data_IF_936400279952
#
_entry.id   IF_936400279952
#
_cell.length_a   1.000
_cell.length_b   1.000
_cell.length_c   1.000
_cell.angle_alpha   90.00
_cell.angle_beta   90.00
_cell.angle_gamma   90.00
#
_symmetry.space_group_name_H-M   'P 1'
#
loop_
_entity.id
_entity.type
_entity.pdbx_description
1 polymer ?
#
# COMPACT_ATOMS: atom_id res chain seq x y z
N UNK A 1 24.90 9.46 7.52
CA UNK A 1 24.82 10.25 9.32
C UNK A 1 23.62 10.86 9.81
N UNK A 2 22.26 10.60 8.87
CA UNK A 2 20.83 11.60 9.21
C UNK A 2 19.99 11.12 10.65
N UNK A 3 20.43 9.73 11.11
CA UNK A 3 19.24 9.49 12.48
C UNK A 3 20.04 9.62 13.60
N UNK A 4 21.65 9.90 13.86
CA UNK A 4 21.90 10.43 15.01
C UNK A 4 21.51 12.08 14.75
N UNK A 5 21.72 13.12 14.12
CA UNK A 5 21.00 13.85 14.11
C UNK A 5 19.58 14.00 14.89
N UNK A 6 18.27 13.17 14.59
CA UNK A 6 17.50 13.11 14.72
C UNK A 6 17.47 12.72 16.34
N UNK A 7 18.12 11.77 16.26
CA UNK A 7 18.66 11.50 17.88
C UNK A 7 18.64 12.75 19.10
N UNK A 8 19.71 13.51 18.57
CA UNK A 8 19.89 14.57 19.22
C UNK A 8 18.91 15.93 19.61
N UNK A 9 18.24 15.42 18.16
CA UNK A 9 17.57 16.91 17.92
C UNK A 9 16.16 16.77 18.73
N UNK A 10 15.78 15.18 18.93
CA UNK A 10 14.48 14.26 19.53
C UNK A 10 14.81 14.50 20.99
N UNK A 11 16.11 14.28 21.77
CA UNK A 11 16.43 14.98 22.76
C UNK A 11 16.59 16.05 23.59
N UNK A 12 17.15 17.13 22.42
CA UNK A 12 16.68 18.69 22.53
C UNK A 12 15.42 18.88 23.01
N UNK A 13 14.65 18.12 21.76
CA UNK A 13 12.69 18.59 22.21
C UNK A 13 12.25 17.89 23.23
N UNK A 14 12.92 16.61 23.81
CA UNK A 14 12.57 16.05 24.88
C UNK A 14 12.55 16.97 26.23
N UNK A 15 14.08 17.64 25.96
CA UNK A 15 14.28 18.47 27.27
C UNK A 15 13.21 20.04 27.44
N UNK A 16 13.24 20.36 26.29
CA UNK A 16 12.46 21.50 26.53
C UNK A 16 10.84 21.37 26.62
N UNK A 17 10.43 19.95 26.54
CA UNK A 17 8.81 19.43 26.44
C UNK A 17 9.38 19.37 28.74
N UNK A 18 10.21 18.52 29.02
CA UNK A 18 10.48 18.62 30.06
C UNK A 18 10.10 19.60 30.72
N UNK A 19 10.73 21.05 30.55
CA UNK A 19 10.96 22.19 31.31
C UNK A 19 9.58 22.67 31.12
N UNK A 20 8.90 22.52 30.01
CA UNK A 20 7.32 22.60 29.76
C UNK A 20 6.75 22.51 30.82
N UNK A 21 6.86 20.65 31.20
CA UNK A 21 6.11 19.90 32.33
C UNK A 21 6.31 20.20 33.91
N UNK A 22 7.46 20.95 34.09
CA UNK A 22 7.80 21.36 35.28
C UNK A 22 7.17 22.72 35.67
N UNK A 23 7.56 23.12 34.25
CA UNK A 23 6.93 24.78 34.94
C UNK A 23 5.44 25.27 34.72
N UNK A 24 4.59 24.12 33.96
CA UNK A 24 3.52 24.08 34.12
C UNK A 24 2.00 22.95 34.96
N UNK A 25 3.50 22.31 36.07
CA UNK A 25 2.83 21.89 36.73
C UNK A 25 1.52 21.90 37.79
N UNK A 26 0.96 23.09 37.12
CA UNK A 26 -0.22 23.62 37.69
C UNK A 26 -1.42 22.37 38.09
N UNK A 27 -1.68 22.51 39.57
CA UNK A 27 -2.89 21.21 40.11
C UNK A 27 -3.98 21.97 39.51
N UNK A 28 -4.86 21.05 38.93
CA UNK A 28 -6.12 21.52 38.41
C UNK A 28 -6.84 20.07 38.47
N UNK A 29 -8.07 20.75 39.47
CA UNK A 29 -9.25 19.78 39.90
C UNK A 29 -10.17 19.34 38.55
N UNK A 30 -9.79 17.82 38.05
CA UNK A 30 -10.63 17.13 37.06
C UNK A 30 -11.76 16.44 37.58
N UNK A 31 -12.58 16.67 37.30
CA UNK A 31 -14.02 16.04 37.54
C UNK A 31 -14.72 15.20 36.60
N UNK A 32 -14.64 13.85 36.75
CA UNK A 32 -14.47 12.57 36.27
C UNK A 32 -16.03 12.10 36.01
N UNK A 33 -16.90 12.61 36.16
CA UNK A 33 -18.62 12.67 36.77
C UNK A 33 -18.64 11.80 37.76
N UNK A 34 -17.83 11.16 38.16
CA UNK A 34 -18.06 10.08 39.44
C UNK A 34 -17.17 10.49 40.66
N UNK A 35 -16.68 11.61 40.30
CA UNK A 35 -15.61 11.41 41.35
C UNK A 35 -14.40 13.23 40.94
N UNK A 36 -13.53 13.59 42.19
CA UNK A 36 -13.00 14.75 41.83
C UNK A 36 -11.12 14.41 42.27
N UNK A 37 -10.46 14.50 41.57
CA UNK A 37 -9.23 14.50 41.79
C UNK A 37 -7.82 15.30 41.29
N UNK A 38 -7.13 16.17 41.94
CA UNK A 38 -6.06 16.81 41.53
C UNK A 38 -5.42 16.59 40.70
N UNK A 39 -4.85 16.89 39.73
CA UNK A 39 -3.89 16.25 38.66
C UNK A 39 -2.86 17.89 37.91
N UNK A 40 -1.92 17.64 37.61
CA UNK A 40 -1.25 18.61 36.89
C UNK A 40 -1.78 18.43 35.48
N UNK A 41 -1.90 19.83 35.01
CA UNK A 41 -2.60 20.35 33.73
C UNK A 41 -2.13 19.39 32.32
N UNK A 42 -0.35 19.70 32.79
CA UNK A 42 -0.06 18.91 31.60
C UNK A 42 -0.32 17.31 31.22
N UNK A 43 -0.24 16.85 32.42
CA UNK A 43 -0.43 15.44 32.46
C UNK A 43 -2.14 15.16 31.77
N UNK A 44 -3.52 15.99 31.56
CA UNK A 44 -4.25 15.95 31.17
C UNK A 44 -4.34 16.28 29.84
N UNK A 45 -3.70 17.18 29.49
CA UNK A 45 -3.47 17.85 28.15
C UNK A 45 -2.62 16.29 27.18
N UNK A 46 -1.40 15.69 28.00
CA UNK A 46 -1.05 15.09 27.36
C UNK A 46 -1.72 13.20 26.84
N UNK A 47 -2.60 13.09 27.73
CA UNK A 47 -3.61 12.42 28.00
C UNK A 47 -4.38 12.49 27.02
N UNK A 48 -5.25 13.24 26.67
CA UNK A 48 -6.34 14.10 25.92
C UNK A 48 -5.23 14.18 24.31
N UNK A 49 -4.37 14.48 24.20
CA UNK A 49 -3.81 14.73 22.90
C UNK A 49 -3.24 13.00 22.44
N UNK A 50 -2.77 12.40 23.54
CA UNK A 50 -2.36 11.06 23.20
C UNK A 50 -3.73 10.26 22.92
N UNK A 51 -4.63 10.09 23.20
CA UNK A 51 -5.82 9.61 22.67
C UNK A 51 -6.07 9.60 21.79
N UNK A 52 -6.31 11.16 21.41
CA UNK A 52 -6.40 11.87 20.27
C UNK A 52 -5.78 10.88 18.73
N UNK A 53 -4.32 10.99 19.57
CA UNK A 53 -3.61 10.76 18.09
C UNK A 53 -3.90 9.12 17.85
N UNK A 54 -4.07 8.26 19.13
CA UNK A 54 -4.58 7.04 19.42
C UNK A 54 -5.43 6.56 18.19
N UNK A 55 -6.56 7.51 18.35
CA UNK A 55 -8.02 7.20 17.39
C UNK A 55 -7.70 7.16 15.76
N UNK A 56 -7.05 8.52 15.75
CA UNK A 56 -6.60 9.25 14.50
C UNK A 56 -5.58 7.85 13.98
N UNK A 57 -4.48 8.02 14.89
CA UNK A 57 -3.38 7.20 13.83
C UNK A 57 -4.21 5.34 13.79
N UNK A 58 -5.15 4.76 14.86
CA UNK A 58 -5.51 3.34 14.56
C UNK A 58 -6.18 3.36 13.26
N UNK A 59 -6.99 4.50 12.87
CA UNK A 59 -7.83 4.89 11.88
C UNK A 59 -6.51 5.05 10.37
N UNK A 60 -6.33 5.91 10.59
CA UNK A 60 -4.76 5.23 9.73
C UNK A 60 -4.37 4.17 9.35
N UNK A 61 -3.81 3.40 10.56
CA UNK A 61 -3.39 1.97 10.09
C UNK A 61 -4.40 0.87 9.65
N UNK A 62 -5.75 0.88 9.74
CA UNK A 62 -7.12 0.59 9.03
C UNK A 62 -7.03 0.44 7.20
N UNK A 63 -6.58 1.80 7.40
CA UNK A 63 -6.97 2.54 6.02
C UNK A 63 -5.59 1.93 5.14
N UNK A 64 -4.54 1.97 6.03
CA UNK A 64 -3.18 1.34 5.34
C UNK A 64 -3.33 0.18 4.57
N UNK A 65 -3.21 -0.67 5.76
CA UNK A 65 -3.85 -2.28 5.64
C UNK A 65 -4.50 -2.44 4.61
N UNK A 66 -5.76 -1.55 4.18
CA UNK A 66 -7.09 -2.11 3.38
C UNK A 66 -6.36 -1.80 2.04
N UNK A 67 -5.25 -0.67 1.89
CA UNK A 67 -4.76 -0.15 0.51
C UNK A 67 -3.79 -1.33 0.21
N UNK A 68 -2.57 -1.69 1.10
CA UNK A 68 -2.10 -2.79 0.54
C UNK A 68 -2.57 -4.05 0.23
N UNK A 69 -3.13 -4.12 0.82
CA UNK A 69 -4.52 -5.37 0.23
C UNK A 69 -4.58 -5.28 -1.19
N UNK A 70 -5.44 -3.99 -1.04
CA UNK A 70 -5.79 -3.42 -2.49
C UNK A 70 -5.40 -3.25 -3.43
N UNK A 71 -3.54 -2.79 -3.03
CA UNK A 71 -2.37 -3.30 -3.99
C UNK A 71 -1.90 -4.74 -4.01
N UNK A 72 -2.43 -5.19 -3.32
CA UNK A 72 -1.68 -6.56 -3.43
C UNK A 72 -2.83 -7.57 -4.69
N UNK A 73 -4.10 -7.56 -4.52
CA UNK A 73 -4.76 -8.29 -5.12
C UNK A 73 -4.75 -7.15 -6.62
N UNK A 74 -5.02 -6.29 -6.85
CA UNK A 74 -4.71 -5.34 -8.02
C UNK A 74 -3.73 -5.92 -8.70
N UNK A 75 -2.36 -6.02 -8.45
CA UNK A 75 -1.20 -6.67 -8.43
C UNK A 75 -1.38 -8.20 -9.24
N UNK A 76 -2.04 -8.61 -8.79
CA UNK A 76 -2.34 -10.59 -8.73
C UNK A 76 -3.30 -10.65 -10.44
N UNK A 77 -4.39 -9.44 -10.07
CA UNK A 77 -5.37 -9.69 -10.91
C UNK A 77 -4.86 -8.90 -12.85
N UNK A 78 -3.86 -7.81 -12.61
CA UNK A 78 -2.63 -7.74 -13.18
C UNK A 78 -1.58 -8.66 -14.21
N UNK A 79 -1.11 -9.67 -13.31
CA UNK A 79 -0.33 -10.54 -13.60
C UNK A 79 -1.04 -11.26 -14.33
N UNK A 80 -2.27 -12.26 -13.66
CA UNK A 80 -3.20 -12.74 -14.74
C UNK A 80 -3.95 -12.52 -15.77
N UNK A 81 -3.89 -11.15 -15.90
CA UNK A 81 -4.57 -10.54 -17.19
C UNK A 81 -3.55 -10.41 -18.47
N UNK A 82 -2.67 -9.79 -17.96
CA UNK A 82 -1.26 -10.03 -18.85
C UNK A 82 -0.58 -11.66 -19.25
N UNK A 83 -0.63 -12.47 -18.58
CA UNK A 83 -0.37 -14.42 -18.72
C UNK A 83 -1.77 -14.30 -19.68
N UNK A 84 -2.72 -13.88 -19.65
CA UNK A 84 -4.31 -14.38 -20.75
C UNK A 84 -4.09 -13.97 -21.95
N UNK A 85 -3.35 -12.30 -21.49
CA UNK A 85 -3.48 -11.75 -23.08
C UNK A 85 -2.16 -12.67 -23.78
N UNK A 86 -1.04 -12.63 -23.50
CA UNK A 86 -0.01 -13.61 -23.99
C UNK A 86 -0.47 -15.19 -24.75
N UNK A 87 -1.12 -15.51 -23.62
CA UNK A 87 -1.82 -16.52 -24.15
C UNK A 87 -2.46 -16.57 -25.53
N UNK A 88 -3.54 -15.93 -25.62
CA UNK A 88 -4.75 -15.65 -26.51
C UNK A 88 -3.67 -15.06 -28.08
N UNK A 89 -3.02 -14.33 -27.79
CA UNK A 89 -2.10 -13.52 -28.77
C UNK A 89 -1.28 -14.95 -29.30
N UNK A 90 -0.86 -16.24 -28.46
CA UNK A 90 -0.43 -17.07 -28.84
C UNK A 90 -1.24 -17.65 -29.80
N UNK A 91 -2.03 -18.50 -29.06
CA UNK A 91 -3.25 -19.41 -29.48
C UNK A 91 -3.58 -18.41 -31.41
N UNK A 92 -3.87 -17.36 -31.29
CA UNK A 92 -3.75 -16.89 -32.45
C UNK A 92 -2.83 -16.71 -33.52
N UNK A 93 -1.83 -16.56 -33.21
CA UNK A 93 -0.47 -17.20 -34.18
C UNK A 93 -0.80 -18.31 -34.39
N UNK A 94 -0.57 -19.31 -33.43
CA UNK A 94 -0.80 -20.86 -33.87
C UNK A 94 -1.88 -21.31 -35.16
N UNK A 95 -3.05 -20.49 -35.39
CA UNK A 95 -4.20 -20.65 -36.11
C UNK A 95 -3.61 -19.75 -37.14
N UNK A 96 -3.75 -18.80 -37.40
CA UNK A 96 -2.74 -18.13 -38.76
C UNK A 96 -1.73 -18.65 -39.39
N UNK A 97 -0.69 -19.28 -38.30
CA UNK A 97 0.16 -20.42 -39.13
C UNK A 97 -0.11 -21.45 -39.44
N UNK A 98 -1.29 -21.87 -38.90
CA UNK A 98 -1.85 -23.43 -39.45
C UNK A 98 -3.02 -22.85 -41.01
N UNK A 99 -3.55 -21.75 -40.66
CA UNK A 99 -4.35 -21.29 -41.77
C UNK A 99 -3.23 -20.92 -42.94
N UNK A 100 -1.87 -20.83 -42.95
CA UNK A 100 -1.06 -20.12 -44.13
C UNK A 100 -0.38 -21.49 -44.39
N UNK A 101 -0.29 -22.54 -43.83
CA UNK A 101 0.63 -24.06 -43.72
C UNK A 101 -0.52 -24.88 -44.91
N UNK A 102 -1.97 -24.56 -44.75
CA UNK A 102 -3.06 -25.49 -45.03
C UNK A 102 -3.82 -24.61 -46.36
N UNK A 103 -3.14 -23.76 -46.65
CA UNK A 103 -3.39 -22.79 -48.21
C UNK A 103 -2.31 -22.88 -48.78
N UNK A 104 -1.26 -23.29 -48.08
CA UNK A 104 0.11 -23.22 -49.36
C UNK A 104 0.23 -24.45 -49.85
N UNK A 105 -0.54 -25.71 -49.13
CA UNK A 105 -0.55 -27.15 -48.88
C UNK A 105 -1.96 -27.06 -50.35
N UNK A 106 -2.81 -26.30 -50.58
CA UNK A 106 -3.88 -26.89 -51.25
C UNK A 106 -3.47 -25.80 -52.58
N UNK A 107 -2.30 -25.29 -52.84
CA UNK A 107 -1.93 -23.91 -53.75
C UNK A 107 -0.86 -25.18 -54.62
N UNK A 108 0.18 -26.16 -53.77
CA UNK A 108 1.06 -27.24 -54.36
C UNK A 108 0.46 -28.02 -55.34
N UNK A 109 -0.68 -28.31 -55.01
CA UNK A 109 -1.49 -29.36 -55.44
C UNK A 109 -1.95 -29.21 -56.94
N UNK A 110 -2.14 -27.60 -57.35
CA UNK A 110 -3.00 -27.34 -58.91
C UNK A 110 -1.78 -27.73 -59.44
N UNK A 111 -0.37 -27.23 -58.59
CA UNK A 111 0.99 -27.13 -60.25
C UNK A 111 1.87 -28.81 -60.59
N UNK A 112 1.43 -29.48 -60.09
CA UNK A 112 1.86 -31.13 -60.01
C UNK A 112 1.38 -31.82 -61.62
N UNK A 113 0.19 -31.36 -61.79
CA UNK A 113 -0.36 -32.14 -62.67
C UNK A 113 -0.14 -31.79 -64.60
N UNK A 114 1.08 -30.55 -64.39
CA UNK A 114 1.11 -30.72 -66.00
C UNK A 114 2.52 -30.46 -66.94
N UNK A 115 3.41 -31.42 -65.95
CA UNK A 115 4.78 -32.43 -66.41
C UNK A 115 4.69 -33.38 -66.44
N UNK A 116 4.14 -34.50 -67.40
CA UNK A 116 4.31 -35.00 -68.07
C UNK A 116 3.91 -34.83 -69.96
N UNK A 117 4.72 -34.53 -69.98
CA UNK A 117 4.80 -35.00 -71.62
C UNK A 117 6.82 -34.76 -72.27
#
# INVERSE_FOLDING_TARGET
MKVQWNLLLALVFALIVAVFAVINVESVTVNYAFGTAEWPLVLVILCSALLGGLIIGSTGLIRLYKVQRQVKLLHREKTQLEEKVIRLESEENEQKTGENLGFSLHGEHSEKDHTIK
#
